data_IF_627655884723
#
_entry.id   IF_627655884723
#
_cell.length_a   1.000
_cell.length_b   1.000
_cell.length_c   1.000
_cell.angle_alpha   90.00
_cell.angle_beta   90.00
_cell.angle_gamma   90.00
#
_symmetry.space_group_name_H-M   'P 1'
#
loop_
_entity.id
_entity.type
_entity.pdbx_description
1 polymer ?
#
# COMPACT_ATOMS: atom_id res chain seq x y z
N UNK A 1 45.02 40.93 51.22
CA UNK A 1 44.13 39.99 51.61
C UNK A 1 43.22 41.15 51.68
N UNK A 2 42.08 41.60 50.88
CA UNK A 2 41.01 42.41 51.06
C UNK A 2 39.88 41.77 50.69
N UNK A 3 38.95 41.63 51.30
CA UNK A 3 37.47 40.93 51.15
C UNK A 3 36.57 42.18 51.37
N UNK A 4 35.94 42.23 49.83
CA UNK A 4 34.19 43.36 50.34
C UNK A 4 33.36 42.39 49.09
N UNK A 5 32.10 41.94 49.88
CA UNK A 5 30.46 41.34 49.25
C UNK A 5 30.44 42.50 48.34
N UNK A 6 30.06 41.48 47.13
CA UNK A 6 28.82 42.52 46.21
C UNK A 6 27.92 40.87 45.28
N UNK A 7 26.74 40.94 45.71
CA UNK A 7 25.73 41.14 45.51
C UNK A 7 25.47 40.08 44.38
N UNK A 8 24.28 39.21 44.27
CA UNK A 8 23.79 38.48 43.47
C UNK A 8 22.79 39.00 42.85
N UNK A 9 22.87 38.98 41.36
CA UNK A 9 21.84 39.78 40.28
C UNK A 9 21.04 38.54 39.87
N UNK A 10 19.79 38.41 39.70
CA UNK A 10 19.00 36.83 39.21
C UNK A 10 19.05 37.00 37.43
N UNK A 11 19.54 35.52 37.23
CA UNK A 11 19.65 35.83 35.83
C UNK A 11 17.97 35.65 35.56
N UNK A 12 17.89 36.12 34.12
CA UNK A 12 17.03 36.43 33.02
C UNK A 12 16.49 35.05 32.92
N UNK A 13 15.13 35.37 33.00
CA UNK A 13 14.02 33.85 32.22
C UNK A 13 13.59 34.22 30.15
N UNK A 14 14.06 33.53 29.49
CA UNK A 14 13.85 33.70 28.51
C UNK A 14 12.18 33.42 28.22
N UNK A 15 11.31 34.02 27.75
CA UNK A 15 9.76 34.51 27.32
C UNK A 15 10.18 33.43 26.16
N UNK A 16 9.01 32.26 26.56
CA UNK A 16 9.04 31.34 25.09
C UNK A 16 8.78 32.09 23.48
N UNK A 17 9.40 32.28 22.60
CA UNK A 17 9.11 32.55 21.51
C UNK A 17 7.75 31.90 20.99
N UNK A 18 6.64 32.82 20.39
CA UNK A 18 5.21 32.64 19.88
C UNK A 18 5.18 31.80 18.45
N UNK A 19 5.64 30.62 18.80
CA UNK A 19 5.64 29.81 17.27
C UNK A 19 4.14 29.88 16.86
N UNK A 20 3.96 30.92 15.84
CA UNK A 20 3.20 30.95 14.52
C UNK A 20 3.09 29.84 14.15
N UNK A 21 1.48 29.42 14.58
CA UNK A 21 1.04 28.40 13.64
C UNK A 21 0.91 28.62 12.41
N UNK A 22 1.74 28.44 11.22
CA UNK A 22 1.96 27.89 10.32
C UNK A 22 0.67 26.84 9.94
N UNK A 23 -0.44 27.12 9.74
CA UNK A 23 -1.02 26.31 9.17
C UNK A 23 -0.89 25.87 7.48
N UNK A 24 0.24 25.40 7.67
CA UNK A 24 0.32 24.45 6.54
C UNK A 24 -0.72 23.74 5.97
N UNK A 25 -1.56 23.91 5.01
CA UNK A 25 -2.84 22.80 4.56
C UNK A 25 -1.89 21.74 4.26
N UNK A 26 -2.33 20.91 5.62
CA UNK A 26 -2.49 18.94 5.50
C UNK A 26 -2.66 18.76 4.40
N UNK A 27 -2.30 18.64 2.96
CA UNK A 27 -2.49 17.83 2.04
C UNK A 27 -2.59 16.40 2.74
N UNK A 28 -3.88 16.09 2.67
CA UNK A 28 -4.34 14.55 3.15
C UNK A 28 -3.49 13.55 2.63
N UNK A 29 -2.92 12.79 3.04
CA UNK A 29 -2.07 11.83 2.50
C UNK A 29 -3.55 10.50 1.79
N UNK A 30 -3.72 10.82 0.51
CA UNK A 30 -4.64 10.04 -0.07
C UNK A 30 -4.32 8.52 -0.17
N UNK A 31 -4.96 7.85 0.16
CA UNK A 31 -4.50 5.94 0.31
C UNK A 31 -4.55 5.92 -1.26
N UNK A 32 -3.62 4.84 -1.57
CA UNK A 32 -3.54 3.82 -3.14
C UNK A 32 -4.14 2.81 -2.96
N UNK A 33 -5.13 2.34 -3.70
CA UNK A 33 -6.39 1.10 -3.78
C UNK A 33 -6.45 0.83 -4.89
N UNK A 34 -6.42 -0.44 -4.77
CA UNK A 34 -6.98 -1.53 -6.28
C UNK A 34 -8.39 -1.35 -7.03
N UNK A 35 -7.87 -0.97 -8.46
CA UNK A 35 -9.38 -0.84 -9.32
C UNK A 35 -9.03 -1.74 -9.91
N UNK A 36 -9.96 -2.97 -10.50
CA UNK A 36 -9.93 -3.41 -11.21
C UNK A 36 -11.18 -3.96 -12.75
N UNK A 37 -10.85 -4.15 -13.48
CA UNK A 37 -11.73 -4.70 -14.93
C UNK A 37 -11.37 -6.26 -15.78
N UNK A 38 -12.25 -6.80 -15.74
CA UNK A 38 -12.36 -8.20 -16.35
C UNK A 38 -12.40 -8.15 -17.93
N UNK A 39 -12.98 -7.08 -18.57
CA UNK A 39 -13.23 -6.90 -20.01
C UNK A 39 -12.68 -5.29 -20.50
N UNK A 40 -11.62 -5.39 -21.49
CA UNK A 40 -11.82 -4.25 -22.10
C UNK A 40 -12.99 -3.01 -22.26
N UNK A 41 -14.18 -3.81 -22.55
CA UNK A 41 -15.62 -2.41 -22.27
C UNK A 41 -15.82 -2.34 -21.12
N UNK A 42 -15.08 -2.48 -20.02
CA UNK A 42 -15.29 -2.42 -18.82
C UNK A 42 -14.86 -1.49 -18.52
N UNK A 43 -15.06 -0.47 -17.42
CA UNK A 43 -14.78 0.54 -16.71
C UNK A 43 -13.76 -0.19 -15.38
N UNK A 44 -12.96 0.44 -14.89
CA UNK A 44 -12.07 0.55 -13.90
C UNK A 44 -13.38 0.33 -12.50
N UNK A 45 -13.38 -0.59 -11.79
CA UNK A 45 -14.40 -0.50 -10.48
C UNK A 45 -12.92 -0.70 -9.31
N UNK A 46 -13.74 -0.27 -7.89
CA UNK A 46 -12.45 -0.13 -6.89
C UNK A 46 -12.77 -1.90 -6.51
N UNK A 47 -11.97 -2.39 -6.28
CA UNK A 47 -11.92 -3.77 -5.73
C UNK A 47 -12.42 -3.87 -4.75
N UNK A 48 -13.55 -4.77 -4.43
CA UNK A 48 -13.93 -4.87 -2.83
C UNK A 48 -13.52 -6.08 -1.74
N UNK A 49 -13.00 -5.41 -0.45
CA UNK A 49 -12.26 -6.02 0.43
C UNK A 49 -12.59 -7.25 0.43
N UNK A 50 -13.94 -7.68 0.09
CA UNK A 50 -14.48 -9.32 0.53
C UNK A 50 -13.97 -10.33 -0.47
N UNK A 51 -13.65 -9.60 -1.30
CA UNK A 51 -13.71 -10.58 -3.19
C UNK A 51 -12.03 -10.67 -3.12
N UNK A 52 -11.48 -11.54 -3.15
CA UNK A 52 -10.69 -12.39 -3.66
C UNK A 52 -10.60 -11.68 -5.71
N UNK A 53 -9.38 -11.38 -5.66
CA UNK A 53 -8.78 -10.87 -6.70
C UNK A 53 -8.83 -12.19 -7.90
N UNK A 54 -8.14 -13.48 -7.30
CA UNK A 54 -8.73 -14.59 -8.24
C UNK A 54 -9.71 -15.06 -8.58
N UNK A 55 -10.68 -15.29 -7.65
CA UNK A 55 -12.65 -15.17 -7.52
C UNK A 55 -12.92 -14.21 -8.85
N UNK A 56 -12.24 -12.92 -8.14
CA UNK A 56 -13.13 -11.80 -9.30
C UNK A 56 -12.45 -11.88 -10.93
N UNK A 57 -11.48 -12.41 -10.78
CA UNK A 57 -10.65 -12.62 -12.20
C UNK A 57 -11.24 -14.32 -12.90
N UNK A 58 -12.14 -14.83 -11.96
CA UNK A 58 -12.78 -16.08 -12.62
C UNK A 58 -11.43 -17.58 -13.08
N UNK A 59 -10.27 -17.25 -12.59
CA UNK A 59 -9.09 -18.03 -12.96
C UNK A 59 -9.09 -19.27 -11.13
N UNK A 60 -8.73 -20.64 -12.89
CA UNK A 60 -8.83 -21.93 -11.78
C UNK A 60 -7.44 -22.15 -10.96
N UNK A 61 -6.68 -21.42 -10.08
CA UNK A 61 -6.02 -21.77 -9.55
C UNK A 61 -5.35 -20.47 -9.04
N UNK A 62 -4.13 -20.24 -8.28
CA UNK A 62 -3.49 -19.12 -6.76
C UNK A 62 -2.86 -18.25 -8.22
N UNK A 63 -2.22 -18.76 -9.35
CA UNK A 63 -1.37 -17.43 -9.99
C UNK A 63 -2.67 -17.07 -10.86
N UNK A 64 -2.11 -15.96 -11.52
CA UNK A 64 -2.64 -15.55 -12.74
C UNK A 64 -1.49 -14.29 -13.36
N UNK A 65 -1.33 -14.16 -14.50
CA UNK A 65 -0.47 -12.85 -15.31
C UNK A 65 -1.65 -11.70 -15.30
N UNK A 66 -1.06 -10.95 -15.21
CA UNK A 66 -1.91 -9.32 -14.93
C UNK A 66 -1.08 -7.99 -15.37
N UNK A 67 -1.82 -7.68 -16.45
CA UNK A 67 -1.12 -5.75 -16.76
C UNK A 67 -1.87 -5.08 -15.54
N UNK A 68 -0.81 -4.06 -15.03
CA UNK A 68 -1.41 -2.97 -14.05
C UNK A 68 -0.23 -1.79 -14.24
N UNK A 69 -1.36 -0.63 -13.81
CA UNK A 69 -0.39 0.75 -13.51
C UNK A 69 -0.74 1.71 -12.42
N UNK A 70 -0.43 2.67 -11.96
CA UNK A 70 -0.77 3.51 -11.05
C UNK A 70 -1.23 4.96 -11.82
N UNK A 71 -2.35 5.21 -11.27
CA UNK A 71 -2.69 6.23 -12.39
C UNK A 71 -3.48 7.02 -11.15
N UNK A 72 -3.67 8.47 -10.86
CA UNK A 72 -4.35 9.46 -10.15
C UNK A 72 -4.81 8.31 -8.32
N UNK A 73 -3.75 8.03 -8.26
CA UNK A 73 -3.57 7.31 -6.99
C UNK A 73 -4.24 6.05 -6.58
N UNK A 74 -4.49 5.08 -8.06
CA UNK A 74 -5.06 3.90 -8.10
C UNK A 74 -4.38 3.45 -8.65
N UNK A 75 -3.73 1.88 -8.67
CA UNK A 75 -3.58 0.72 -8.89
C UNK A 75 -5.10 0.32 -9.82
N UNK A 76 -4.81 0.25 -11.39
CA UNK A 76 -5.43 -0.21 -12.41
C UNK A 76 -4.90 -1.96 -12.48
N UNK A 77 -5.90 -2.90 -12.15
CA UNK A 77 -5.35 -4.14 -12.69
C UNK A 77 -6.35 -5.21 -13.60
N UNK A 78 -5.64 -5.34 -14.52
CA UNK A 78 -6.74 -5.94 -15.32
C UNK A 78 -5.74 -7.78 -15.98
N UNK A 79 -6.89 -8.30 -16.23
CA UNK A 79 -5.80 -9.62 -16.66
C UNK A 79 -5.09 -9.33 -17.75
N UNK A 80 -4.05 -9.65 -17.86
CA UNK A 80 -3.15 -9.45 -18.82
C UNK A 80 -3.04 -9.86 -20.52
N UNK A 81 -4.02 -10.93 -20.68
CA UNK A 81 -4.58 -10.69 -22.02
C UNK A 81 -5.16 -9.97 -22.60
N UNK A 82 -6.17 -9.05 -21.98
CA UNK A 82 -6.42 -7.96 -22.52
C UNK A 82 -5.58 -7.14 -22.81
N UNK A 83 -4.53 -7.00 -22.94
CA UNK A 83 -3.46 -5.94 -22.53
C UNK A 83 -2.84 -6.31 -24.17
N UNK A 84 -2.86 -7.61 -24.47
CA UNK A 84 -2.42 -8.99 -25.60
C UNK A 84 -3.32 -8.11 -26.86
N UNK A 85 -2.79 -7.11 -27.63
CA UNK A 85 -3.79 -7.19 -29.03
C UNK A 85 -4.09 -8.50 -29.88
N UNK A 86 -5.69 -8.61 -29.66
CA UNK A 86 -5.46 -9.85 -30.89
C UNK A 86 -5.17 -9.47 -32.31
N UNK A 87 -5.48 -8.30 -33.14
CA UNK A 87 -5.02 -7.79 -34.28
C UNK A 87 -5.17 -6.32 -34.12
N UNK A 88 -3.81 -5.57 -33.98
CA UNK A 88 -3.38 -4.60 -34.19
C UNK A 88 -4.00 -2.76 -34.10
N UNK A 89 -4.69 -3.29 -33.29
CA UNK A 89 -5.88 -1.91 -32.76
C UNK A 89 -5.84 -1.28 -31.32
N UNK A 90 -5.27 -0.05 -31.66
CA UNK A 90 -5.51 1.14 -30.43
C UNK A 90 -5.56 0.35 -28.85
N UNK A 91 -4.26 -0.31 -28.60
CA UNK A 91 -4.06 -0.09 -27.00
C UNK A 91 -4.07 2.41 -26.90
N UNK A 92 -4.94 2.57 -26.12
CA UNK A 92 -5.07 3.51 -25.79
C UNK A 92 -3.31 4.06 -25.89
N UNK A 93 -2.69 4.70 -26.86
CA UNK A 93 -1.27 4.96 -26.45
C UNK A 93 -0.79 6.16 -25.28
N UNK A 94 -1.96 6.28 -24.57
CA UNK A 94 -1.50 7.45 -23.57
C UNK A 94 -1.19 6.57 -21.59
N UNK A 95 -1.47 5.29 -21.81
CA UNK A 95 -1.24 4.51 -20.61
C UNK A 95 -0.55 3.29 -20.88
N UNK A 96 1.03 3.02 -20.53
CA UNK A 96 1.49 2.01 -19.93
C UNK A 96 1.34 1.31 -19.07
N UNK A 97 0.81 -0.05 -19.32
CA UNK A 97 1.11 -0.83 -18.01
C UNK A 97 2.26 -1.84 -18.05
N UNK A 98 2.73 -2.49 -16.77
CA UNK A 98 3.54 -3.12 -16.66
C UNK A 98 2.79 -5.09 -16.68
N UNK A 99 3.25 -5.85 -16.92
CA UNK A 99 2.74 -7.17 -16.58
C UNK A 99 4.01 -8.07 -15.35
N UNK A 100 3.17 -8.22 -14.56
CA UNK A 100 3.48 -8.96 -13.57
C UNK A 100 2.57 -10.24 -12.99
N UNK A 101 3.16 -11.35 -12.26
CA UNK A 101 2.34 -12.49 -12.11
C UNK A 101 1.63 -11.88 -10.36
N UNK A 102 0.49 -11.89 -10.43
CA UNK A 102 -0.28 -12.16 -9.09
C UNK A 102 -1.05 -13.50 -8.69
N UNK A 103 -0.16 -13.43 -7.29
CA UNK A 103 -0.79 -15.18 -6.51
C UNK A 103 -1.41 -14.72 -5.29
N UNK A 104 -2.59 -15.31 -4.96
CA UNK A 104 -2.34 -15.95 -3.39
C UNK A 104 -1.86 -16.87 -2.70
N UNK A 105 -1.81 -16.73 -1.27
CA UNK A 105 -1.51 -18.42 -0.71
C UNK A 105 -2.59 -19.01 -1.23
N UNK A 106 -2.14 -20.47 -1.27
CA UNK A 106 -3.64 -21.73 -0.72
C UNK A 106 -4.33 -21.57 -0.15
N UNK A 107 -3.96 -20.88 1.54
CA UNK A 107 -5.24 -20.28 2.40
C UNK A 107 -5.65 -19.16 2.35
N UNK A 108 -5.73 -18.52 1.56
CA UNK A 108 -6.30 -17.03 1.25
C UNK A 108 -7.41 -16.76 1.99
N UNK A 109 -7.70 -16.26 3.05
CA UNK A 109 -9.07 -15.99 4.05
C UNK A 109 -9.79 -15.75 3.07
N UNK A 110 -9.36 -14.97 2.33
CA UNK A 110 -10.60 -14.14 1.14
C UNK A 110 -11.05 -14.94 0.11
N UNK A 111 -10.18 -16.27 -0.32
CA UNK A 111 -11.09 -16.59 -1.16
C UNK A 111 -11.78 -17.98 -0.59
N UNK A 112 -11.57 -18.01 0.41
CA UNK A 112 -12.65 -19.33 1.57
C UNK A 112 -13.40 -18.62 1.84
N UNK A 113 -13.90 -17.21 1.95
CA UNK A 113 -14.81 -16.91 2.67
C UNK A 113 -16.03 -17.09 2.13
N UNK A 114 -16.91 -17.79 3.28
CA UNK A 114 -18.71 -18.00 2.58
C UNK A 114 -19.47 -16.41 3.06
N UNK A 115 -20.37 -16.33 1.98
CA UNK A 115 -20.89 -15.57 1.96
C UNK A 115 -21.31 -14.85 3.39
N UNK A 116 -22.06 -16.00 4.58
CA UNK A 116 -22.30 -15.84 5.46
C UNK A 116 -21.59 -15.20 6.91
N UNK A 117 -19.45 -15.07 6.37
CA UNK A 117 -19.01 -14.42 7.45
C UNK A 117 -18.54 -12.75 6.43
N UNK A 118 -18.66 -12.71 5.07
CA UNK A 118 -19.30 -11.57 4.74
C UNK A 118 -20.37 -10.53 5.71
N UNK A 119 -21.49 -11.22 5.84
CA UNK A 119 -22.06 -9.83 6.18
C UNK A 119 -22.20 -10.34 7.97
N UNK A 120 -21.02 -10.46 8.28
CA UNK A 120 -20.55 -10.17 9.67
C UNK A 120 -19.07 -9.43 9.70
N UNK A 121 -18.80 -8.59 8.69
CA UNK A 121 -18.00 -7.80 8.82
C UNK A 121 -18.67 -6.57 9.05
N UNK A 122 -17.62 -5.51 9.70
CA UNK A 122 -18.08 -4.42 10.11
C UNK A 122 -18.01 -3.78 9.08
N UNK A 123 -19.10 -2.68 8.48
CA UNK A 123 -19.43 -2.13 7.35
C UNK A 123 -18.82 -1.22 6.97
N UNK A 124 -17.58 -0.82 7.89
CA UNK A 124 -16.55 0.13 7.58
C UNK A 124 -15.37 -0.79 7.05
N UNK A 125 -14.99 -2.07 7.37
CA UNK A 125 -14.06 -3.06 6.56
C UNK A 125 -15.22 -3.67 5.10
N UNK A 126 -16.14 -3.30 4.96
CA UNK A 126 -16.61 -4.25 3.59
C UNK A 126 -16.26 -3.04 2.65
N UNK A 127 -16.35 -1.56 3.03
CA UNK A 127 -15.66 -0.31 1.72
C UNK A 127 -14.52 -0.08 2.29
N UNK A 128 -13.62 -1.17 2.51
CA UNK A 128 -12.33 0.08 3.03
C UNK A 128 -11.78 -0.79 1.77
N UNK A 129 -12.07 -1.35 0.33
CA UNK A 129 -11.27 -1.39 -0.58
C UNK A 129 -9.73 -2.77 -0.50
N UNK A 130 -9.13 -2.32 -1.38
CA UNK A 130 -7.72 -3.29 -1.40
C UNK A 130 -6.96 -2.11 -1.23
N UNK A 131 -6.45 -2.78 -0.22
CA UNK A 131 -5.14 -1.44 0.01
C UNK A 131 -3.52 -1.93 -0.45
N UNK A 132 -2.47 -1.75 -1.02
CA UNK A 132 -1.45 -1.32 -1.57
C UNK A 132 -0.48 -1.26 -0.33
N UNK A 133 0.62 -2.11 -0.94
CA UNK A 133 2.16 -2.10 0.03
C UNK A 133 3.34 -2.28 -1.07
N UNK A 134 4.36 -2.00 -0.53
CA UNK A 134 5.51 -2.13 -1.63
C UNK A 134 6.34 -2.95 -0.82
N UNK A 135 7.04 -3.88 -1.62
CA UNK A 135 8.58 -4.78 -0.41
C UNK A 135 9.34 -4.35 -1.52
N UNK A 136 10.58 -4.10 -1.04
CA UNK A 136 12.04 -3.99 -2.32
C UNK A 136 12.95 -5.19 -1.71
N UNK A 137 13.26 -5.79 -3.09
CA UNK A 137 14.30 -6.99 -2.59
C UNK A 137 15.71 -6.26 -3.50
N UNK A 138 16.71 -5.77 -2.08
CA UNK A 138 17.74 -5.32 -2.39
C UNK A 138 18.77 -6.38 -2.57
N UNK A 139 19.52 -6.58 -3.53
CA UNK A 139 20.21 -7.21 -3.63
C UNK A 139 21.83 -6.76 -4.23
N UNK A 140 23.36 -7.55 -3.16
CA UNK A 140 24.06 -6.90 -3.34
C UNK A 140 24.81 -8.07 -4.23
N UNK A 141 26.03 -7.31 -4.96
CA UNK A 141 26.99 -7.59 -6.30
C UNK A 141 27.04 -8.94 -6.02
N UNK A 142 27.57 -9.33 -4.56
CA UNK A 142 27.56 -10.87 -4.50
C UNK A 142 26.71 -11.55 -4.20
N UNK A 143 25.08 -10.86 -4.72
CA UNK A 143 23.89 -12.12 -4.52
C UNK A 143 23.50 -12.35 -3.38
N UNK A 144 23.52 -11.38 -2.64
CA UNK A 144 23.20 -11.24 -0.87
C UNK A 144 22.08 -10.39 -1.24
N UNK A 145 20.45 -10.81 -0.40
CA UNK A 145 19.37 -10.82 -0.85
C UNK A 145 19.10 -9.80 0.85
N UNK A 146 18.89 -8.55 0.77
CA UNK A 146 18.83 -7.98 2.00
C UNK A 146 17.05 -8.12 2.76
N UNK A 147 17.06 -8.90 3.88
CA UNK A 147 16.03 -8.96 4.66
C UNK A 147 16.06 -8.64 6.42
N UNK A 148 14.74 -8.24 6.43
CA UNK A 148 14.87 -7.30 8.10
C UNK A 148 13.42 -8.30 8.66
N UNK A 149 13.92 -8.38 9.81
CA UNK A 149 13.55 -8.74 10.97
C UNK A 149 12.50 -7.67 11.57
N UNK A 150 10.91 -8.28 11.49
CA UNK A 150 10.20 -7.04 12.68
C UNK A 150 10.31 -7.09 14.05
N UNK A 151 10.11 -5.83 14.50
CA UNK A 151 10.42 -5.66 16.20
C UNK A 151 9.47 -6.54 16.78
N UNK A 152 10.16 -6.85 18.18
CA UNK A 152 8.87 -8.07 18.81
C UNK A 152 7.95 -7.59 19.42
N UNK A 153 7.70 -6.07 19.53
CA UNK A 153 6.90 -5.16 19.97
C UNK A 153 5.88 -4.87 18.87
N UNK A 154 6.11 -5.47 17.78
CA UNK A 154 4.90 -4.89 16.67
C UNK A 154 3.72 -5.62 16.84
N UNK A 155 2.61 -5.12 16.67
CA UNK A 155 0.88 -5.57 17.09
C UNK A 155 1.17 -6.73 15.87
N UNK A 156 1.66 -6.54 14.68
CA UNK A 156 1.40 -7.20 13.51
C UNK A 156 2.56 -7.71 13.01
N UNK A 157 2.93 -9.39 12.77
CA UNK A 157 3.79 -10.35 12.25
C UNK A 157 5.30 -9.94 13.14
N UNK A 158 5.33 -9.86 14.18
CA UNK A 158 6.33 -9.17 15.10
C UNK A 158 7.14 -10.47 14.98
N UNK A 159 8.38 -10.12 15.06
CA UNK A 159 9.72 -11.29 14.70
C UNK A 159 9.74 -11.95 13.37
N UNK A 160 8.61 -11.79 12.32
CA UNK A 160 9.00 -12.31 11.05
C UNK A 160 10.04 -11.26 10.34
N UNK A 161 10.87 -12.36 9.40
CA UNK A 161 11.98 -12.09 8.76
C UNK A 161 10.60 -11.55 7.03
N UNK A 162 11.07 -10.24 6.69
CA UNK A 162 10.43 -9.67 5.85
C UNK A 162 11.49 -9.08 4.69
N UNK A 163 11.45 -8.76 3.23
CA UNK A 163 11.75 -7.63 2.64
C UNK A 163 11.77 -6.58 3.28
N UNK A 164 12.45 -5.33 3.00
CA UNK A 164 12.11 -3.65 3.51
C UNK A 164 10.59 -3.53 2.71
N UNK A 165 9.66 -3.00 3.60
CA UNK A 165 8.45 -2.39 2.82
C UNK A 165 7.38 -1.37 3.43
N UNK A 166 6.53 -1.40 3.36
CA UNK A 166 5.40 -0.48 3.71
C UNK A 166 4.22 -0.26 2.90
N UNK A 167 3.65 0.15 3.58
CA UNK A 167 2.24 0.83 2.66
C UNK A 167 2.40 2.12 2.10
N UNK A 168 1.75 2.07 0.54
CA UNK A 168 1.94 3.17 -0.63
C UNK A 168 0.95 4.06 -0.45
#
# INVERSE_FOLDING_TARGET
MKKRLEKENPESHPTPLNANTDKGDSKSIQRIVVYVRRKLNEMFVEADFSTCLMDYFHVDGDVIQVAWTLQDNKILLQPADLSREDNGGLISKEVSFAINRLQHPVYCAVHHFHPKDIYKLPKEIVHRGVDVGVSIILESQEGHVLITRRASHMRTFPNVWVPPGGHM
#
